data_IF_864530896209
#
_entry.id   IF_864530896209
#
_cell.length_a   1.000
_cell.length_b   1.000
_cell.length_c   1.000
_cell.angle_alpha   90.00
_cell.angle_beta   90.00
_cell.angle_gamma   90.00
#
_symmetry.space_group_name_H-M   'P 1'
#
loop_
_entity.id
_entity.type
_entity.pdbx_description
1 polymer ?
2 non-polymer ?
3 non-polymer ?
4 water ?
#
# COMPACT_ATOMS: atom_id res chain seq x y z
N UNK A 1 -2.51 -23.75 17.91
CA UNK A 1 -3.55 -23.53 16.85
C UNK A 1 -4.00 -24.89 16.26
N UNK A 2 -4.87 -25.54 17.01
CA UNK A 2 -5.83 -26.44 16.44
C UNK A 2 -7.13 -25.70 16.06
N UNK A 3 -7.09 -24.40 15.81
CA UNK A 3 -8.32 -23.63 15.51
C UNK A 3 -8.81 -23.92 14.08
N UNK A 4 -10.13 -24.12 13.90
CA UNK A 4 -10.63 -24.55 12.60
C UNK A 4 -10.55 -23.41 11.60
N UNK A 5 -10.55 -23.72 10.31
CA UNK A 5 -10.53 -22.65 9.35
C UNK A 5 -11.86 -21.89 9.43
N UNK A 6 -12.98 -22.62 9.60
CA UNK A 6 -14.27 -21.98 9.85
C UNK A 6 -14.23 -20.87 10.94
N UNK A 7 -13.50 -21.13 12.02
CA UNK A 7 -13.41 -20.19 13.14
C UNK A 7 -12.53 -18.98 12.77
N UNK A 8 -11.44 -19.21 12.04
CA UNK A 8 -10.60 -18.11 11.54
C UNK A 8 -11.40 -17.20 10.62
N UNK A 9 -12.17 -17.80 9.71
CA UNK A 9 -12.91 -17.07 8.73
C UNK A 9 -13.96 -16.26 9.39
N UNK A 10 -14.58 -16.85 10.39
CA UNK A 10 -15.66 -16.14 11.13
C UNK A 10 -15.13 -14.96 11.93
N UNK A 11 -14.00 -15.16 12.60
CA UNK A 11 -13.38 -14.10 13.42
C UNK A 11 -12.98 -12.92 12.52
N UNK A 12 -12.31 -13.17 11.43
CA UNK A 12 -11.85 -12.08 10.55
C UNK A 12 -13.04 -11.43 9.85
N UNK A 13 -14.01 -12.21 9.40
CA UNK A 13 -15.26 -11.59 8.90
C UNK A 13 -15.82 -10.65 9.95
N UNK A 14 -15.79 -11.06 11.21
CA UNK A 14 -16.39 -10.20 12.26
C UNK A 14 -15.61 -8.91 12.51
N UNK A 15 -14.31 -8.85 12.19
CA UNK A 15 -13.62 -7.59 12.40
C UNK A 15 -14.12 -6.58 11.36
N UNK A 16 -14.53 -7.04 10.17
CA UNK A 16 -15.02 -6.11 9.17
C UNK A 16 -16.45 -5.74 9.50
N UNK A 17 -17.25 -6.72 9.92
CA UNK A 17 -18.65 -6.48 10.32
C UNK A 17 -18.71 -5.45 11.48
N UNK A 18 -17.86 -5.59 12.50
CA UNK A 18 -17.87 -4.66 13.64
C UNK A 18 -17.49 -3.22 13.20
N UNK A 19 -16.59 -3.07 12.23
CA UNK A 19 -16.23 -1.75 11.73
C UNK A 19 -17.33 -1.19 10.82
N UNK A 20 -18.44 -1.92 10.68
CA UNK A 20 -19.48 -1.52 9.75
C UNK A 20 -18.99 -1.14 8.40
N UNK A 21 -18.09 -1.95 7.85
CA UNK A 21 -17.66 -1.79 6.47
C UNK A 21 -17.78 -3.11 5.70
N UNK A 22 -17.45 -3.06 4.42
CA UNK A 22 -17.34 -4.20 3.58
C UNK A 22 -15.89 -4.22 3.10
N UNK A 23 -15.25 -5.36 3.22
CA UNK A 23 -13.83 -5.49 2.90
C UNK A 23 -13.33 -6.91 2.85
N UNK A 24 -12.08 -7.02 2.45
CA UNK A 24 -11.43 -8.29 2.29
C UNK A 24 -9.98 -8.07 2.69
N UNK A 25 -9.33 -9.14 3.10
CA UNK A 25 -7.90 -9.11 3.35
C UNK A 25 -7.32 -10.37 2.76
N UNK A 26 -6.44 -10.18 1.77
CA UNK A 26 -5.80 -11.25 1.09
C UNK A 26 -4.43 -11.51 1.67
N UNK A 27 -4.12 -12.77 1.97
CA UNK A 27 -2.86 -13.19 2.58
C UNK A 27 -2.17 -14.16 1.62
N UNK A 28 -0.87 -14.01 1.45
CA UNK A 28 -0.12 -14.85 0.57
C UNK A 28 0.99 -15.57 1.28
N UNK A 29 0.95 -16.89 1.21
CA UNK A 29 1.94 -17.77 1.83
C UNK A 29 2.58 -18.63 0.76
N UNK A 30 3.80 -18.31 0.40
CA UNK A 30 4.44 -18.97 -0.71
C UNK A 30 3.75 -18.50 -1.95
N UNK A 31 3.20 -19.45 -2.71
CA UNK A 31 2.41 -19.12 -3.87
C UNK A 31 0.88 -19.08 -3.58
N UNK A 32 0.43 -19.43 -2.37
CA UNK A 32 -1.02 -19.64 -2.12
C UNK A 32 -1.68 -18.40 -1.57
N UNK A 33 -2.69 -17.91 -2.30
CA UNK A 33 -3.47 -16.74 -1.83
C UNK A 33 -4.61 -17.16 -0.99
N UNK A 34 -4.79 -16.64 0.22
CA UNK A 34 -6.02 -16.89 0.98
C UNK A 34 -6.82 -15.60 1.12
N UNK A 35 -8.14 -15.70 0.97
CA UNK A 35 -8.99 -14.53 1.02
C UNK A 35 -9.87 -14.53 2.27
N UNK A 36 -9.84 -13.49 3.07
CA UNK A 36 -10.64 -13.44 4.31
C UNK A 36 -11.47 -12.16 4.36
N UNK A 37 -12.48 -12.11 5.21
CA UNK A 37 -13.20 -10.86 5.43
C UNK A 37 -14.69 -11.07 5.26
N UNK A 38 -15.44 -9.99 5.09
CA UNK A 38 -16.89 -10.05 4.94
C UNK A 38 -17.37 -9.62 3.56
N UNK A 39 -16.47 -9.54 2.58
CA UNK A 39 -16.95 -9.29 1.20
C UNK A 39 -15.98 -9.84 0.17
N UNK A 40 -15.91 -11.17 0.09
CA UNK A 40 -14.81 -11.86 -0.58
C UNK A 40 -14.71 -11.51 -2.07
N UNK A 41 -15.83 -11.14 -2.66
CA UNK A 41 -15.84 -10.82 -4.11
C UNK A 41 -15.07 -9.53 -4.42
N UNK A 42 -14.72 -8.77 -3.42
CA UNK A 42 -13.87 -7.60 -3.65
C UNK A 42 -12.48 -8.01 -4.21
N UNK A 43 -12.09 -9.25 -4.02
CA UNK A 43 -10.71 -9.69 -4.26
C UNK A 43 -10.24 -9.42 -5.68
N UNK A 44 -11.12 -9.58 -6.65
CA UNK A 44 -10.74 -9.39 -8.06
C UNK A 44 -11.49 -8.20 -8.64
N UNK A 45 -11.97 -7.29 -7.81
CA UNK A 45 -12.50 -6.06 -8.41
C UNK A 45 -11.42 -4.96 -8.35
N UNK A 46 -11.53 -3.98 -9.23
CA UNK A 46 -10.54 -2.96 -9.43
C UNK A 46 -10.92 -1.71 -8.64
N UNK A 47 -9.92 -1.07 -8.00
CA UNK A 47 -10.14 0.15 -7.24
C UNK A 47 -8.96 1.04 -7.53
N UNK A 48 -9.12 2.35 -7.40
CA UNK A 48 -7.97 3.25 -7.55
C UNK A 48 -6.93 2.86 -6.46
N UNK A 49 -5.64 2.80 -6.79
CA UNK A 49 -4.63 2.50 -5.77
C UNK A 49 -4.44 3.55 -4.67
N UNK A 50 -4.86 4.79 -4.95
CA UNK A 50 -4.63 5.95 -4.12
C UNK A 50 -3.20 5.95 -3.66
N UNK A 51 -2.97 6.10 -2.38
CA UNK A 51 -1.63 6.33 -1.91
C UNK A 51 -0.76 5.08 -1.89
N UNK A 52 -1.33 3.90 -2.16
CA UNK A 52 -0.48 2.74 -2.27
C UNK A 52 0.48 2.99 -3.44
N UNK A 53 0.10 3.86 -4.35
CA UNK A 53 0.93 4.16 -5.49
C UNK A 53 2.24 4.83 -5.10
N UNK A 54 2.31 5.39 -3.90
CA UNK A 54 3.56 6.02 -3.46
C UNK A 54 4.75 5.03 -3.47
N UNK A 55 4.46 3.75 -3.25
CA UNK A 55 5.49 2.75 -3.24
C UNK A 55 6.12 2.70 -4.60
N UNK A 56 5.30 2.76 -5.65
CA UNK A 56 5.84 2.64 -7.00
C UNK A 56 6.45 3.96 -7.50
N UNK A 57 5.86 5.08 -7.11
CA UNK A 57 6.41 6.39 -7.39
C UNK A 57 7.81 6.51 -6.81
N UNK A 58 7.99 6.05 -5.58
CA UNK A 58 9.32 6.08 -4.98
C UNK A 58 10.32 5.22 -5.74
N UNK A 59 9.91 4.00 -6.09
CA UNK A 59 10.81 3.07 -6.80
C UNK A 59 11.25 3.68 -8.13
N UNK A 60 10.31 4.22 -8.87
CA UNK A 60 10.60 4.87 -10.11
C UNK A 60 11.52 6.13 -9.94
N UNK A 61 11.25 6.98 -8.95
CA UNK A 61 12.02 8.19 -8.77
C UNK A 61 13.45 7.86 -8.41
N UNK A 62 13.65 6.89 -7.54
CA UNK A 62 14.98 6.50 -7.12
C UNK A 62 15.73 5.79 -8.23
N UNK A 63 15.09 4.85 -8.92
CA UNK A 63 15.75 4.07 -9.96
C UNK A 63 16.31 5.02 -11.02
N UNK A 64 15.53 6.07 -11.30
CA UNK A 64 15.85 7.02 -12.33
C UNK A 64 16.56 8.32 -11.88
N UNK A 65 17.09 8.31 -10.67
CA UNK A 65 17.93 9.41 -10.19
C UNK A 65 17.20 10.76 -10.09
N UNK A 66 15.90 10.72 -9.85
CA UNK A 66 15.09 11.90 -9.52
C UNK A 66 15.21 12.38 -8.08
N UNK A 67 15.85 11.60 -7.22
CA UNK A 67 15.97 11.95 -5.84
C UNK A 67 16.92 10.97 -5.26
N UNK A 68 17.39 11.20 -4.04
CA UNK A 68 18.10 10.18 -3.27
C UNK A 68 17.36 9.99 -1.99
N UNK A 69 17.77 9.03 -1.16
CA UNK A 69 17.07 8.75 0.04
C UNK A 69 17.31 9.73 1.18
N UNK A 70 18.36 10.54 1.11
CA UNK A 70 18.64 11.47 2.19
C UNK A 70 18.29 12.89 1.82
N UNK A 71 17.97 13.09 0.54
CA UNK A 71 17.56 14.38 0.07
C UNK A 71 16.38 14.95 0.86
N UNK A 72 16.45 16.23 1.20
CA UNK A 72 15.38 16.89 1.91
C UNK A 72 14.52 17.69 0.96
N UNK A 73 13.23 17.33 0.90
CA UNK A 73 12.23 18.05 0.11
C UNK A 73 11.70 19.18 0.99
N UNK A 74 11.96 20.40 0.58
CA UNK A 74 11.59 21.53 1.40
C UNK A 74 10.13 21.75 1.33
N UNK A 75 9.49 22.03 2.44
CA UNK A 75 8.12 22.57 2.43
C UNK A 75 8.19 23.96 1.80
N UNK A 76 7.30 24.22 0.84
CA UNK A 76 7.27 25.50 0.14
C UNK A 76 6.55 26.61 0.93
N UNK A 77 6.04 26.35 2.12
CA UNK A 77 5.46 27.41 2.88
C UNK A 77 3.96 27.59 2.75
N UNK A 78 3.31 26.89 1.82
CA UNK A 78 1.86 27.03 1.61
C UNK A 78 1.11 26.13 2.56
N UNK A 79 -0.12 26.51 2.88
CA UNK A 79 -0.87 25.83 3.93
C UNK A 79 -1.17 24.45 3.39
N UNK A 80 -1.16 23.47 4.27
CA UNK A 80 -1.44 22.11 3.86
C UNK A 80 -2.62 21.56 4.60
N UNK A 81 -3.28 20.63 3.92
CA UNK A 81 -4.40 19.93 4.43
C UNK A 81 -4.05 19.48 5.83
N UNK A 82 -2.84 19.00 6.09
CA UNK A 82 -2.48 18.65 7.47
C UNK A 82 -1.13 19.31 7.92
N UNK A 83 -1.03 19.81 9.16
CA UNK A 83 0.14 20.50 9.69
C UNK A 83 1.37 19.64 9.66
N UNK A 84 1.12 18.35 9.73
CA UNK A 84 2.21 17.42 9.76
C UNK A 84 2.98 17.46 8.43
N UNK A 85 2.33 17.91 7.36
CA UNK A 85 2.99 17.99 6.10
C UNK A 85 3.68 19.32 5.95
N UNK A 86 3.52 20.25 6.90
CA UNK A 86 4.15 21.60 6.78
C UNK A 86 5.59 21.59 7.30
N UNK A 87 6.45 20.85 6.64
CA UNK A 87 7.78 20.58 7.16
C UNK A 87 8.57 19.97 6.02
N UNK A 88 9.88 20.07 6.14
CA UNK A 88 10.80 19.57 5.11
C UNK A 88 11.02 18.10 5.37
N UNK A 89 11.06 17.27 4.35
CA UNK A 89 11.14 15.84 4.66
C UNK A 89 11.77 14.99 3.54
N UNK A 90 12.34 13.85 3.95
CA UNK A 90 12.86 12.84 3.02
C UNK A 90 11.72 12.06 2.40
N UNK A 91 11.98 11.36 1.30
CA UNK A 91 10.99 10.43 0.75
C UNK A 91 10.45 9.47 1.80
N UNK A 92 11.34 8.97 2.64
CA UNK A 92 10.97 8.02 3.63
C UNK A 92 10.04 8.60 4.68
N UNK A 93 10.35 9.81 5.13
CA UNK A 93 9.47 10.50 6.05
C UNK A 93 8.14 10.78 5.37
N UNK A 94 8.16 11.17 4.11
CA UNK A 94 6.95 11.47 3.41
C UNK A 94 6.13 10.17 3.20
N UNK A 95 6.79 9.02 3.13
CA UNK A 95 6.07 7.74 2.99
C UNK A 95 5.18 7.54 4.20
N UNK A 96 5.80 7.62 5.39
CA UNK A 96 5.11 7.43 6.69
C UNK A 96 3.99 8.37 6.97
N UNK A 97 4.11 9.59 6.46
CA UNK A 97 3.11 10.62 6.65
C UNK A 97 2.19 10.64 5.45
N UNK A 98 2.41 9.75 4.50
CA UNK A 98 1.71 9.81 3.23
C UNK A 98 1.61 11.24 2.74
N UNK A 99 2.73 11.96 2.71
CA UNK A 99 2.73 13.38 2.27
C UNK A 99 2.68 13.60 0.76
N UNK A 100 1.54 14.03 0.27
CA UNK A 100 1.34 14.14 -1.18
C UNK A 100 2.21 15.12 -1.89
N UNK A 101 2.44 16.29 -1.29
CA UNK A 101 3.22 17.28 -2.02
C UNK A 101 4.61 16.78 -2.39
N UNK A 102 5.23 16.00 -1.54
CA UNK A 102 6.54 15.42 -1.84
C UNK A 102 6.46 14.43 -2.99
N UNK A 103 5.41 13.57 -2.97
CA UNK A 103 5.30 12.50 -3.94
C UNK A 103 4.83 13.10 -5.26
N UNK A 104 4.06 14.18 -5.17
CA UNK A 104 3.72 14.97 -6.37
C UNK A 104 4.91 15.61 -7.04
N UNK A 105 5.76 16.26 -6.24
CA UNK A 105 7.04 16.79 -6.72
C UNK A 105 7.89 15.71 -7.35
N UNK A 106 7.92 14.55 -6.74
CA UNK A 106 8.73 13.50 -7.32
C UNK A 106 8.18 13.04 -8.68
N UNK A 107 6.84 12.99 -8.75
CA UNK A 107 6.13 12.57 -9.95
C UNK A 107 6.42 13.57 -11.04
N UNK A 108 6.30 14.85 -10.72
CA UNK A 108 6.69 15.90 -11.68
C UNK A 108 8.14 15.81 -12.11
N UNK A 109 9.07 15.41 -11.25
CA UNK A 109 10.47 15.34 -11.70
C UNK A 109 10.53 14.20 -12.69
N UNK A 110 9.88 13.09 -12.36
CA UNK A 110 9.89 11.94 -13.24
C UNK A 110 9.24 12.35 -14.55
N UNK A 111 8.12 13.06 -14.48
CA UNK A 111 7.41 13.51 -15.70
C UNK A 111 6.48 12.41 -16.22
N UNK A 112 5.44 12.81 -16.95
CA UNK A 112 4.35 11.93 -17.38
C UNK A 112 4.78 10.81 -18.29
N UNK A 113 5.56 11.17 -19.29
CA UNK A 113 6.15 10.21 -20.23
C UNK A 113 6.93 9.11 -19.55
N UNK A 114 7.96 9.44 -18.79
CA UNK A 114 8.69 8.40 -18.11
C UNK A 114 7.80 7.63 -17.07
N UNK A 115 6.78 8.29 -16.53
CA UNK A 115 5.98 7.62 -15.51
C UNK A 115 5.11 6.56 -16.20
N UNK A 116 4.52 6.95 -17.32
CA UNK A 116 3.76 6.05 -18.22
C UNK A 116 4.55 4.82 -18.58
N UNK A 117 5.72 5.03 -19.16
CA UNK A 117 6.57 3.91 -19.58
C UNK A 117 6.83 2.96 -18.43
N UNK A 118 7.05 3.54 -17.27
CA UNK A 118 7.62 2.81 -16.17
C UNK A 118 6.49 2.04 -15.50
N UNK A 119 5.30 2.60 -15.55
CA UNK A 119 4.14 1.93 -14.97
C UNK A 119 3.76 0.76 -15.92
N UNK A 120 3.77 0.95 -17.25
CA UNK A 120 3.65 -0.17 -18.23
C UNK A 120 4.73 -1.23 -18.01
N UNK A 121 6.00 -0.85 -17.96
CA UNK A 121 7.05 -1.83 -17.77
C UNK A 121 6.82 -2.67 -16.52
N UNK A 122 6.27 -2.09 -15.47
CA UNK A 122 6.14 -2.82 -14.19
C UNK A 122 4.82 -3.61 -14.20
N UNK A 123 3.98 -3.29 -15.18
CA UNK A 123 2.62 -3.84 -15.34
C UNK A 123 1.90 -3.77 -13.98
N UNK A 124 1.71 -2.54 -13.51
CA UNK A 124 1.02 -2.27 -12.24
C UNK A 124 -0.45 -2.02 -12.47
N UNK A 125 -1.30 -2.90 -11.95
CA UNK A 125 -2.74 -2.77 -12.17
C UNK A 125 -3.16 -2.88 -13.62
N UNK A 126 -4.14 -2.07 -14.00
CA UNK A 126 -4.53 -1.86 -15.38
C UNK A 126 -3.55 -1.00 -16.19
N UNK A 127 -2.52 -0.49 -15.53
CA UNK A 127 -1.38 0.17 -16.17
C UNK A 127 -1.65 1.53 -16.86
N UNK A 128 -2.86 2.09 -16.76
CA UNK A 128 -3.17 3.41 -17.37
C UNK A 128 -3.00 4.61 -16.42
N UNK A 129 -2.03 5.50 -16.67
CA UNK A 129 -1.90 6.68 -15.80
C UNK A 129 -2.44 7.99 -16.39
N UNK A 130 -3.05 7.92 -17.58
CA UNK A 130 -3.75 9.06 -18.17
C UNK A 130 -2.85 10.22 -18.56
N UNK A 131 -3.36 11.44 -18.47
CA UNK A 131 -2.68 12.63 -19.01
C UNK A 131 -2.11 13.59 -17.93
N UNK A 132 -2.35 13.28 -16.65
CA UNK A 132 -1.91 14.11 -15.52
C UNK A 132 -0.95 13.31 -14.59
N UNK A 133 0.34 13.72 -14.59
CA UNK A 133 1.42 13.00 -13.87
C UNK A 133 1.27 13.02 -12.33
N UNK A 134 0.67 14.08 -11.76
CA UNK A 134 0.51 14.18 -10.30
C UNK A 134 -0.90 13.89 -9.74
N UNK A 135 -1.91 13.84 -10.61
CA UNK A 135 -3.25 13.32 -10.29
C UNK A 135 -3.59 12.12 -11.18
N UNK A 136 -3.28 10.90 -10.69
CA UNK A 136 -3.63 9.63 -11.38
C UNK A 136 -3.78 8.38 -10.49
N UNK A 137 -3.05 8.38 -9.38
CA UNK A 137 -3.22 7.41 -8.29
C UNK A 137 -4.46 7.72 -7.45
N UNK A 140 -8.14 8.21 -10.40
CA UNK A 140 -8.29 7.53 -11.71
C UNK A 140 -7.32 8.02 -12.78
N UNK A 141 -7.24 7.30 -13.94
CA UNK A 141 -7.98 6.08 -14.34
C UNK A 141 -7.21 4.79 -14.05
N UNK A 142 -6.01 4.90 -13.51
CA UNK A 142 -5.33 3.77 -12.93
C UNK A 142 -6.20 3.09 -11.84
N UNK A 143 -6.46 1.80 -12.05
CA UNK A 143 -7.08 0.91 -11.06
C UNK A 143 -6.30 -0.32 -10.85
N UNK A 144 -6.58 -0.99 -9.74
CA UNK A 144 -5.89 -2.22 -9.39
C UNK A 144 -6.74 -3.07 -8.44
N UNK A 145 -6.58 -4.40 -8.48
CA UNK A 145 -7.36 -5.31 -7.64
C UNK A 145 -6.59 -5.63 -6.39
N UNK A 146 -7.31 -6.09 -5.36
CA UNK A 146 -6.56 -6.52 -4.17
C UNK A 146 -5.55 -7.67 -4.41
N UNK A 147 -5.90 -8.59 -5.30
CA UNK A 147 -4.99 -9.70 -5.63
C UNK A 147 -3.74 -9.14 -6.29
N UNK A 148 -3.91 -8.21 -7.21
CA UNK A 148 -2.79 -7.56 -7.84
C UNK A 148 -1.93 -6.77 -6.86
N UNK A 149 -2.57 -6.15 -5.87
CA UNK A 149 -1.78 -5.48 -4.79
C UNK A 149 -0.96 -6.40 -3.90
N UNK A 150 -1.54 -7.54 -3.46
CA UNK A 150 -0.78 -8.43 -2.63
C UNK A 150 0.37 -9.05 -3.44
N UNK A 151 0.18 -9.28 -4.74
CA UNK A 151 1.22 -9.82 -5.54
C UNK A 151 2.33 -8.77 -5.75
N UNK A 152 1.97 -7.50 -5.80
CA UNK A 152 2.97 -6.45 -5.97
C UNK A 152 3.78 -6.42 -4.70
N UNK A 153 3.11 -6.51 -3.56
CA UNK A 153 3.77 -6.59 -2.30
C UNK A 153 4.69 -7.78 -2.19
N UNK A 154 4.22 -8.91 -2.70
CA UNK A 154 5.04 -10.14 -2.76
C UNK A 154 6.32 -9.91 -3.59
N UNK A 155 6.17 -9.36 -4.79
CA UNK A 155 7.27 -9.01 -5.63
C UNK A 155 8.28 -8.12 -4.89
N UNK A 156 7.82 -6.99 -4.36
CA UNK A 156 8.73 -6.08 -3.69
C UNK A 156 9.38 -6.71 -2.48
N UNK A 157 8.64 -7.48 -1.71
CA UNK A 157 9.25 -8.02 -0.51
C UNK A 157 10.42 -8.99 -0.82
N UNK A 158 10.35 -9.66 -1.98
CA UNK A 158 11.35 -10.61 -2.46
C UNK A 158 12.25 -10.04 -3.57
N UNK A 159 12.20 -8.74 -3.77
CA UNK A 159 13.07 -8.09 -4.70
C UNK A 159 12.92 -8.57 -6.10
N UNK A 160 11.70 -8.86 -6.51
CA UNK A 160 11.47 -9.36 -7.85
C UNK A 160 10.98 -8.33 -8.82
N UNK A 161 10.72 -7.11 -8.37
CA UNK A 161 10.29 -6.12 -9.37
C UNK A 161 11.46 -5.80 -10.30
N UNK A 162 11.17 -5.30 -11.50
CA UNK A 162 12.31 -5.00 -12.33
C UNK A 162 12.92 -3.61 -12.03
N UNK A 163 13.58 -3.53 -10.87
CA UNK A 163 14.39 -2.41 -10.45
C UNK A 163 15.59 -3.01 -9.77
N UNK A 164 16.64 -2.21 -9.57
CA UNK A 164 17.87 -2.70 -8.99
C UNK A 164 17.48 -3.11 -7.63
N UNK A 165 18.26 -4.04 -7.10
CA UNK A 165 18.05 -4.54 -5.77
C UNK A 165 18.10 -3.40 -4.76
N UNK A 166 19.04 -2.47 -4.92
CA UNK A 166 19.25 -1.45 -3.90
C UNK A 166 18.08 -0.44 -3.94
N UNK A 167 17.54 -0.16 -5.11
CA UNK A 167 16.32 0.65 -5.18
C UNK A 167 15.18 0.00 -4.37
N UNK A 168 15.06 -1.34 -4.46
CA UNK A 168 13.98 -2.03 -3.80
C UNK A 168 14.20 -2.05 -2.32
N UNK A 169 15.44 -2.25 -1.88
CA UNK A 169 15.76 -2.22 -0.45
C UNK A 169 15.59 -0.82 0.10
N UNK A 170 15.89 0.19 -0.69
CA UNK A 170 15.76 1.57 -0.21
C UNK A 170 14.29 1.80 0.06
N UNK A 171 13.40 1.40 -0.87
CA UNK A 171 11.99 1.64 -0.66
C UNK A 171 11.48 0.79 0.48
N UNK A 172 11.95 -0.43 0.60
CA UNK A 172 11.42 -1.24 1.69
C UNK A 172 11.69 -0.64 3.04
N UNK A 173 12.87 -0.02 3.20
CA UNK A 173 13.21 0.65 4.47
C UNK A 173 12.19 1.73 4.83
N UNK A 174 11.58 2.39 3.82
CA UNK A 174 10.56 3.42 4.06
C UNK A 174 9.22 2.96 4.61
N UNK A 175 8.98 1.66 4.61
CA UNK A 175 7.62 1.12 4.78
C UNK A 175 7.42 0.48 6.14
N UNK A 176 8.46 0.42 6.94
CA UNK A 176 8.32 -0.16 8.25
C UNK A 176 7.34 0.68 9.06
N UNK A 177 6.21 0.09 9.42
CA UNK A 177 5.21 0.79 10.18
C UNK A 177 4.96 0.16 11.53
N UNK A 178 5.44 -1.04 11.81
CA UNK A 178 5.18 -1.62 13.12
C UNK A 178 6.04 -2.78 13.44
N UNK A 179 6.25 -2.99 14.72
CA UNK A 179 7.04 -4.11 15.18
C UNK A 179 6.25 -4.77 16.31
N UNK A 180 5.88 -6.03 16.13
CA UNK A 180 5.09 -6.75 17.11
C UNK A 180 5.81 -8.07 17.34
N UNK A 181 6.22 -8.32 18.58
CA UNK A 181 6.81 -9.60 19.01
C UNK A 181 7.80 -10.22 18.07
N UNK A 182 8.90 -9.53 17.76
CA UNK A 182 9.90 -10.04 16.81
C UNK A 182 9.50 -10.12 15.33
N UNK A 183 8.27 -9.71 15.01
CA UNK A 183 7.79 -9.66 13.63
C UNK A 183 7.77 -8.18 13.18
N UNK A 184 8.20 -7.93 11.95
CA UNK A 184 8.08 -6.56 11.43
C UNK A 184 7.04 -6.44 10.33
N UNK A 185 6.27 -5.36 10.36
CA UNK A 185 5.24 -5.14 9.36
C UNK A 185 5.59 -3.99 8.43
N UNK A 186 5.84 -4.28 7.15
CA UNK A 186 6.05 -3.26 6.14
C UNK A 186 4.74 -3.09 5.37
N UNK A 187 4.30 -1.86 5.14
CA UNK A 187 3.05 -1.65 4.43
C UNK A 187 2.82 -0.17 4.10
N UNK A 188 1.98 0.06 3.10
CA UNK A 188 1.48 1.37 2.82
C UNK A 188 -0.06 1.47 2.77
N UNK A 189 -0.61 2.52 3.38
CA UNK A 189 -2.05 2.71 3.46
C UNK A 189 -2.49 3.46 2.30
N UNK A 190 -3.79 3.38 2.04
CA UNK A 190 -4.41 4.18 0.98
C UNK A 190 -5.85 4.53 1.33
N UNK A 191 -6.34 5.63 0.80
CA UNK A 191 -7.74 6.03 0.91
C UNK A 191 -8.10 6.85 -0.32
N UNK A 192 -8.90 6.29 -1.20
CA UNK A 192 -9.21 6.96 -2.44
C UNK A 192 -10.70 7.22 -2.52
N UNK A 193 -11.08 8.29 -3.20
CA UNK A 193 -12.47 8.54 -3.55
C UNK A 193 -12.70 8.04 -4.97
N UNK A 194 -13.69 7.16 -5.15
CA UNK A 194 -13.99 6.57 -6.47
C UNK A 194 -15.27 7.21 -7.00
N UNK A 195 -15.83 6.66 -8.08
CA UNK A 195 -17.15 7.08 -8.56
C UNK A 195 -18.19 6.48 -7.60
N UNK A 196 -18.58 7.27 -6.60
CA UNK A 196 -19.65 6.91 -5.65
C UNK A 196 -19.21 6.19 -4.34
N UNK A 197 -17.98 5.68 -4.26
CA UNK A 197 -17.52 5.05 -2.99
C UNK A 197 -16.06 5.36 -2.68
N UNK A 198 -15.67 5.22 -1.41
CA UNK A 198 -14.31 5.39 -1.01
C UNK A 198 -13.67 4.05 -0.76
N UNK A 199 -12.41 3.91 -1.19
CA UNK A 199 -11.63 2.71 -0.91
C UNK A 199 -10.53 2.94 0.13
N UNK A 200 -10.33 1.98 1.03
CA UNK A 200 -9.26 1.99 1.99
C UNK A 200 -8.33 0.82 1.67
N UNK A 201 -7.01 1.03 1.81
CA UNK A 201 -6.04 0.00 1.58
C UNK A 201 -5.04 -0.06 2.70
N UNK A 202 -4.56 -1.26 2.99
CA UNK A 202 -3.29 -1.43 3.62
C UNK A 202 -2.63 -2.65 3.00
N UNK A 203 -1.56 -2.37 2.26
CA UNK A 203 -0.87 -3.35 1.42
C UNK A 203 0.61 -3.40 1.81
N UNK A 204 1.09 -4.59 2.14
CA UNK A 204 2.45 -4.80 2.57
C UNK A 204 2.81 -6.26 2.84
N UNK A 205 3.61 -6.50 3.86
CA UNK A 205 4.06 -7.85 4.20
C UNK A 205 4.53 -7.88 5.61
N UNK A 206 4.38 -9.03 6.25
CA UNK A 206 4.91 -9.30 7.53
C UNK A 206 6.26 -10.01 7.32
N UNK A 207 7.32 -9.49 7.96
CA UNK A 207 8.60 -10.18 8.00
C UNK A 207 8.81 -10.79 9.41
N UNK A 208 8.83 -12.11 9.42
CA UNK A 208 8.88 -12.80 10.68
C UNK A 208 10.32 -12.93 11.16
N UNK A 209 10.46 -13.08 12.47
CA UNK A 209 11.75 -13.28 13.13
C UNK A 209 12.63 -14.19 12.32
N UNK A 210 12.11 -15.33 11.89
CA UNK A 210 12.90 -16.28 11.09
C UNK A 210 13.18 -15.93 9.64
N UNK A 211 12.91 -14.71 9.19
CA UNK A 211 13.12 -14.32 7.79
C UNK A 211 11.99 -14.61 6.78
N UNK A 212 11.01 -15.42 7.17
CA UNK A 212 9.86 -15.64 6.29
C UNK A 212 9.06 -14.35 6.06
N UNK A 213 8.69 -14.15 4.81
CA UNK A 213 7.83 -13.03 4.43
C UNK A 213 6.43 -13.45 4.01
N UNK A 214 5.44 -12.84 4.64
CA UNK A 214 4.01 -13.05 4.33
C UNK A 214 3.27 -11.79 3.86
N UNK A 215 3.13 -11.63 2.55
CA UNK A 215 2.45 -10.47 1.99
C UNK A 215 0.90 -10.45 2.21
N UNK A 216 0.33 -9.26 2.28
CA UNK A 216 -1.09 -9.10 2.53
C UNK A 216 -1.58 -7.82 1.86
N UNK A 217 -2.88 -7.80 1.57
CA UNK A 217 -3.51 -6.58 1.11
C UNK A 217 -4.89 -6.53 1.69
N UNK A 218 -5.11 -5.56 2.55
CA UNK A 218 -6.42 -5.25 3.02
C UNK A 218 -7.05 -4.19 2.09
N UNK A 219 -8.31 -4.40 1.78
CA UNK A 219 -9.09 -3.53 0.92
C UNK A 219 -10.53 -3.45 1.46
N UNK A 220 -11.04 -2.24 1.68
CA UNK A 220 -12.37 -2.03 2.26
C UNK A 220 -13.03 -0.69 1.86
N UNK A 221 -14.33 -0.56 2.16
CA UNK A 221 -15.05 0.67 1.88
C UNK A 221 -14.91 1.62 3.08
N UNK A 222 -14.32 2.79 2.83
CA UNK A 222 -14.21 3.83 3.86
C UNK A 222 -15.55 4.62 3.88
N UNK A 223 -16.07 4.92 5.05
CA UNK A 223 -17.31 5.71 5.20
C UNK A 223 -17.02 6.97 6.01
N UNK A 224 -17.75 8.06 5.70
CA UNK A 224 -17.69 9.35 6.48
C UNK A 224 -17.64 9.05 7.95
N UNK A 225 -16.63 9.62 8.60
CA UNK A 225 -16.47 9.41 10.04
C UNK A 225 -15.38 8.42 10.43
N UNK A 226 -15.05 7.48 9.56
CA UNK A 226 -14.11 6.44 9.95
C UNK A 226 -12.74 7.02 10.20
N UNK A 227 -12.05 6.56 11.23
CA UNK A 227 -10.66 6.89 11.33
C UNK A 227 -9.88 5.93 10.41
N UNK A 228 -8.75 6.41 9.91
CA UNK A 228 -7.93 5.67 8.99
C UNK A 228 -7.24 4.50 9.64
N UNK A 229 -7.12 4.57 10.95
CA UNK A 229 -6.34 3.60 11.66
C UNK A 229 -7.17 2.29 11.84
N UNK A 230 -8.43 2.32 11.45
CA UNK A 230 -9.22 1.11 11.32
C UNK A 230 -8.61 0.14 10.28
N UNK A 231 -7.93 0.67 9.27
CA UNK A 231 -7.29 -0.19 8.30
C UNK A 231 -6.21 -0.99 8.98
N UNK A 232 -5.39 -0.31 9.77
CA UNK A 232 -4.38 -0.99 10.56
C UNK A 232 -4.92 -1.98 11.60
N UNK A 233 -5.96 -1.58 12.27
CA UNK A 233 -6.45 -2.37 13.37
C UNK A 233 -7.02 -3.67 12.80
N UNK A 234 -7.77 -3.59 11.70
CA UNK A 234 -8.36 -4.81 11.14
C UNK A 234 -7.24 -5.71 10.65
N UNK A 235 -6.28 -5.09 9.98
CA UNK A 235 -5.12 -5.85 9.52
C UNK A 235 -4.39 -6.55 10.68
N UNK A 236 -4.11 -5.85 11.76
CA UNK A 236 -3.31 -6.47 12.82
C UNK A 236 -4.10 -7.56 13.51
N UNK A 237 -5.37 -7.32 13.79
CA UNK A 237 -6.20 -8.37 14.34
C UNK A 237 -6.24 -9.64 13.47
N UNK A 238 -6.31 -9.46 12.16
CA UNK A 238 -6.41 -10.58 11.25
C UNK A 238 -5.12 -11.34 11.23
N UNK A 239 -3.99 -10.64 11.16
CA UNK A 239 -2.71 -11.31 11.11
C UNK A 239 -2.52 -12.08 12.42
N UNK A 240 -2.99 -11.48 13.51
CA UNK A 240 -2.83 -12.10 14.80
C UNK A 240 -3.71 -13.34 14.93
N UNK A 241 -4.97 -13.21 14.57
CA UNK A 241 -5.85 -14.37 14.58
C UNK A 241 -5.23 -15.55 13.80
N UNK A 242 -4.47 -15.25 12.74
CA UNK A 242 -3.95 -16.31 11.90
C UNK A 242 -2.64 -16.85 12.45
N UNK A 243 -2.17 -16.28 13.56
CA UNK A 243 -0.84 -16.59 14.11
C UNK A 243 0.31 -16.08 13.25
N UNK A 244 0.06 -15.15 12.32
CA UNK A 244 1.11 -14.69 11.44
C UNK A 244 1.99 -13.63 12.17
N UNK A 245 1.38 -12.85 13.06
CA UNK A 245 2.14 -12.06 14.05
C UNK A 245 1.71 -12.40 15.46
X LIG B 1 -4.81 10.84 2.52
X LIG B 1 -6.47 9.26 -6.05
X LIG B 1 -4.33 7.34 -0.33
X LIG B 1 -5.31 11.73 -1.31
X LIG B 1 -9.28 11.14 -1.34
X LIG B 1 -3.28 9.00 2.45
X LIG B 1 -5.55 9.65 -0.54
X LIG B 1 -8.04 10.98 -1.36
X LIG B 1 -8.35 9.65 -4.27
X LIG B 1 -9.07 8.71 -6.47
X LIG B 1 -3.43 7.79 3.46
X LIG B 1 -4.47 9.54 1.82
X LIG B 1 -4.33 9.63 0.29
X LIG B 1 -3.67 8.35 -0.17
X LIG B 1 -5.90 10.65 -1.36
X LIG B 1 -7.15 10.55 -2.15
X LIG B 1 -9.89 11.43 -0.05
X LIG B 1 -7.21 10.05 -3.59
X LIG B 1 -6.09 9.90 -4.45
X LIG B 1 -8.10 9.18 -5.52
X LIG B 1 -8.87 12.06 0.91
X LIG B 1 -10.45 10.18 0.61
X LIG B 1 -11.00 12.41 -0.32
X LIG B 1 -10.76 13.26 -1.19
X LIG B 1 -12.10 12.35 0.28
X LIG B 1 -4.34 8.11 4.52
X LIG B 1 -2.28 7.30 4.13
X LIG B 1 -4.06 6.68 2.61
X LIG C 1 -0.29 -10.09 -10.74
X LIG C 1 -1.46 -10.46 -10.32
X LIG C 1 0.80 -10.72 -10.66
X LIG C 1 -0.13 -8.93 -11.33
#
# INVERSE_FOLDING_TARGET
>A
MHISSQQHEKAIKSYFDEAQTQGVIIIKEGKNLSTYGNALARANKEYVPASTFKMLNALIGLENHKATTNEIFKWDGKKRTYPMWEKDMTLGEAMALSADPVYQELARRTGLELMQKEVKRVNFGNTNIGTQVDNFWLVGPLKITPVQEVNFADDLAHNRLPFKLETQEEVKKMLLIKEVNGSKIYAKSGWGMGVTSQVGWLTGWVEQANGKKIPFSLNLEMKEGMSGSIRNEITYKSLENLGII
>B hetero
1 AZR C7 S8 O9 O10 O11 N12 N13 N14 N15 N16 S17 C18 C19 C20 C21 C22 C23 C24 C25 C26 C27 C28 C29 O30 O31 O32 O33 O34
>C hetero
1 BCT C O1 O2 O3
#
